data_IF_230773439625
#
_entry.id   IF_230773439625
#
_cell.length_a   1.000
_cell.length_b   1.000
_cell.length_c   1.000
_cell.angle_alpha   90.00
_cell.angle_beta   90.00
_cell.angle_gamma   90.00
#
_symmetry.space_group_name_H-M   'P 1'
#
loop_
_entity.id
_entity.type
_entity.pdbx_description
1 polymer ?
#
# COMPACT_ATOMS: atom_id res chain seq x y z
N UNK A 1 7.31 -27.77 8.13
CA UNK A 1 7.14 -27.03 6.85
C UNK A 1 6.41 -25.69 7.32
N UNK A 2 7.37 -24.68 7.22
CA UNK A 2 6.80 -23.58 7.83
C UNK A 2 5.22 -23.34 6.94
N UNK A 3 4.31 -22.65 7.60
CA UNK A 3 2.90 -22.85 6.90
C UNK A 3 2.92 -21.48 6.28
N UNK A 4 2.72 -21.35 5.36
CA UNK A 4 2.55 -20.30 4.19
C UNK A 4 1.39 -19.86 5.29
N UNK A 5 1.49 -18.07 5.12
CA UNK A 5 0.88 -17.33 5.92
C UNK A 5 -0.37 -17.09 4.59
N UNK A 6 -1.47 -17.17 4.83
CA UNK A 6 -2.42 -16.67 3.77
C UNK A 6 -3.92 -16.11 4.83
N UNK A 7 -3.93 -14.84 4.73
CA UNK A 7 -5.16 -13.97 5.05
C UNK A 7 -6.03 -13.49 3.81
N UNK A 8 -7.51 -14.35 4.03
CA UNK A 8 -8.51 -14.42 3.15
C UNK A 8 -8.81 -12.98 3.45
N UNK A 9 -9.53 -12.56 2.05
CA UNK A 9 -9.91 -10.92 2.24
C UNK A 9 -11.72 -10.84 2.80
N UNK A 10 -12.11 -10.33 3.82
CA UNK A 10 -13.67 -10.12 4.04
C UNK A 10 -13.64 -8.70 3.60
N UNK A 11 -14.91 -8.52 3.49
CA UNK A 11 -14.99 -7.28 2.61
C UNK A 11 -14.04 -6.54 1.70
N UNK A 12 -14.13 -5.32 2.07
CA UNK A 12 -13.64 -4.38 1.08
C UNK A 12 -12.13 -4.39 0.82
N UNK A 13 -11.46 -4.69 2.18
CA UNK A 13 -10.26 -3.95 2.71
C UNK A 13 -9.20 -5.08 2.20
N UNK A 14 -8.82 -4.57 0.67
CA UNK A 14 -7.74 -5.81 0.13
C UNK A 14 -6.72 -4.86 0.40
N UNK A 15 -6.48 -3.78 0.38
CA UNK A 15 -4.73 -3.28 0.83
C UNK A 15 -4.54 -4.04 2.09
N UNK A 16 -5.13 -4.45 2.78
CA UNK A 16 -4.64 -4.96 4.33
C UNK A 16 -4.61 -6.46 3.98
N UNK A 17 -5.19 -6.95 3.56
CA UNK A 17 -4.87 -8.62 3.36
C UNK A 17 -3.89 -8.35 2.22
N UNK A 18 -3.54 -7.80 1.33
CA UNK A 18 -2.57 -7.30 0.56
C UNK A 18 -1.55 -7.35 0.80
N UNK A 19 -1.08 -6.31 1.65
CA UNK A 19 -0.02 -6.19 2.81
C UNK A 19 0.46 -7.71 3.62
N UNK A 20 -0.85 -7.97 4.49
CA UNK A 20 -0.32 -8.96 5.50
C UNK A 20 0.21 -9.91 4.78
N UNK A 21 -0.51 -10.58 3.43
CA UNK A 21 -0.55 -11.84 2.71
C UNK A 21 1.36 -11.63 2.12
N UNK A 22 1.65 -10.39 1.23
CA UNK A 22 2.52 -10.06 0.91
C UNK A 22 4.03 -10.18 1.95
N UNK A 23 3.73 -9.55 3.43
CA UNK A 23 4.31 -9.30 4.55
C UNK A 23 5.16 -11.26 5.73
N UNK A 24 3.96 -11.72 5.08
CA UNK A 24 3.42 -13.29 5.65
C UNK A 24 3.51 -12.90 7.21
N UNK A 25 2.23 -12.00 7.56
CA UNK A 25 1.78 -12.26 8.88
C UNK A 25 1.08 -11.01 8.93
N UNK A 26 0.12 -10.68 9.86
CA UNK A 26 -0.63 -9.50 10.33
C UNK A 26 0.02 -8.66 11.18
N UNK A 27 0.35 -7.83 10.04
CA UNK A 27 0.94 -6.67 10.36
C UNK A 27 0.47 -5.27 10.13
N UNK A 28 -0.83 -5.24 9.46
CA UNK A 28 -1.34 -4.34 9.10
C UNK A 28 -2.84 -4.69 9.54
N UNK A 29 -3.95 -3.42 10.27
CA UNK A 29 -4.97 -3.33 10.15
C UNK A 29 -5.50 -2.24 9.45
N UNK A 30 -7.24 -2.21 9.29
CA UNK A 30 -7.50 -0.94 8.59
C UNK A 30 -7.13 0.21 9.83
N UNK A 31 -7.49 0.23 10.91
CA UNK A 31 -7.11 1.48 11.68
C UNK A 31 -5.53 1.74 10.84
N UNK A 32 -4.48 1.16 11.43
CA UNK A 32 -3.35 1.49 10.71
C UNK A 32 -3.40 1.91 9.50
N UNK A 33 -3.82 1.16 8.10
CA UNK A 33 -4.49 2.09 6.84
C UNK A 33 -5.04 3.77 7.30
N UNK A 34 -5.86 3.55 7.74
CA UNK A 34 -7.04 4.44 7.94
C UNK A 34 -5.95 6.01 8.57
N UNK A 35 -4.38 5.72 9.53
CA UNK A 35 -3.74 6.24 10.29
C UNK A 35 -3.16 6.82 8.65
N UNK A 36 -2.33 5.83 8.28
CA UNK A 36 -1.29 6.91 7.14
C UNK A 36 -2.14 7.17 5.98
N UNK A 37 -2.87 6.79 5.75
CA UNK A 37 -4.33 8.00 4.41
C UNK A 37 -4.34 9.17 5.45
N UNK A 38 -4.54 9.48 6.49
CA UNK A 38 -5.27 11.01 7.13
C UNK A 38 -4.03 11.44 7.32
N UNK A 39 -2.69 10.73 7.28
CA UNK A 39 -1.51 12.08 7.39
C UNK A 39 -0.99 12.15 6.45
N UNK A 40 -0.98 11.14 4.62
CA UNK A 40 -1.16 11.62 3.74
C UNK A 40 -2.10 12.83 3.46
N UNK A 41 -3.46 12.61 4.02
CA UNK A 41 -4.25 14.09 3.48
C UNK A 41 -3.90 15.25 4.13
N UNK A 42 -3.15 15.17 5.15
CA UNK A 42 -2.77 16.42 5.65
C UNK A 42 -1.78 16.85 4.86
N UNK A 43 -0.62 16.14 4.62
CA UNK A 43 0.45 16.70 3.90
C UNK A 43 -0.04 16.95 2.82
N UNK A 44 -0.54 16.70 1.81
CA UNK A 44 -1.56 16.98 0.59
C UNK A 44 -2.48 18.31 0.64
N UNK A 45 -3.07 18.60 1.83
CA UNK A 45 -3.68 19.79 2.60
C UNK A 45 -2.50 21.17 2.38
N UNK A 46 -1.31 20.70 3.19
CA UNK A 46 -0.61 21.34 3.49
C UNK A 46 -0.25 22.02 2.02
N UNK A 47 0.31 21.26 1.18
CA UNK A 47 0.93 21.67 -0.41
C UNK A 47 -0.16 22.16 -1.02
N UNK A 48 -1.35 21.54 -1.08
CA UNK A 48 -2.37 22.13 -1.61
C UNK A 48 -3.31 23.53 -0.99
N UNK A 49 -3.38 24.55 -0.46
CA UNK A 49 -3.51 25.56 -0.21
C UNK A 49 -4.87 25.86 -0.54
N UNK A 50 -5.38 25.48 -0.44
CA UNK A 50 -6.62 26.03 -1.35
C UNK A 50 -7.84 25.82 -1.61
N UNK A 51 -7.56 24.00 -1.71
CA UNK A 51 -8.94 22.99 -2.06
C UNK A 51 -9.64 22.04 -0.66
N UNK A 52 -10.79 22.39 -0.34
CA UNK A 52 -11.53 21.30 0.75
C UNK A 52 -11.91 20.56 -0.34
N UNK A 53 -10.93 19.24 -0.73
CA UNK A 53 -11.23 17.94 -1.42
C UNK A 53 -11.65 17.10 -0.51
N UNK A 54 -12.20 16.12 -0.50
CA UNK A 54 -12.78 14.87 -0.15
C UNK A 54 -11.21 14.01 0.14
N UNK A 55 -10.86 13.19 1.32
CA UNK A 55 -10.04 12.07 0.98
C UNK A 55 -10.27 11.67 0.02
N UNK A 56 -8.53 11.41 -0.69
CA UNK A 56 -8.32 10.72 -2.03
C UNK A 56 -7.40 9.35 -1.79
N UNK A 57 -7.10 9.08 -0.24
CA UNK A 57 -6.76 7.74 0.16
C UNK A 57 -7.22 7.15 0.52
N UNK A 58 -8.66 7.47 1.29
CA UNK A 58 -8.93 6.43 2.01
C UNK A 58 -10.71 6.87 1.59
N UNK A 59 -11.82 5.49 1.16
CA UNK A 59 -13.23 5.87 0.73
C UNK A 59 -14.20 5.19 2.58
N UNK A 60 -15.08 5.90 2.74
CA UNK A 60 -15.94 5.06 3.68
C UNK A 60 -16.31 3.49 3.53
N UNK A 61 -15.91 2.75 2.21
CA UNK A 61 -16.33 1.16 1.62
C UNK A 61 -15.04 0.65 2.30
N UNK A 62 -13.96 1.10 2.65
CA UNK A 62 -12.87 0.40 3.00
C UNK A 62 -11.65 0.19 1.57
N UNK A 63 -11.52 1.32 0.40
CA UNK A 63 -10.71 1.08 -0.33
C UNK A 63 -9.58 2.31 -0.10
N UNK A 64 -8.60 1.88 -0.25
CA UNK A 64 -7.07 2.56 0.08
C UNK A 64 -6.44 2.90 -1.11
N UNK A 65 -5.85 4.20 -1.47
CA UNK A 65 -4.89 4.59 -2.55
C UNK A 65 -3.83 3.41 -2.50
N UNK A 66 -3.36 3.53 -3.43
CA UNK A 66 -1.38 3.17 -4.05
C UNK A 66 -0.42 3.97 -3.16
N UNK A 67 -1.19 5.19 -2.75
CA UNK A 67 -0.23 6.04 -1.99
C UNK A 67 -0.24 5.27 -0.21
N UNK A 68 -1.31 4.88 0.11
CA UNK A 68 -1.15 4.24 1.54
C UNK A 68 -0.17 3.09 1.56
N UNK A 69 -0.68 2.17 0.44
CA UNK A 69 -0.06 1.03 0.13
C UNK A 69 1.76 1.35 0.60
N UNK A 70 2.21 2.06 -0.58
CA UNK A 70 3.33 2.55 -0.54
C UNK A 70 4.13 3.12 0.96
N UNK A 71 3.23 3.96 1.34
CA UNK A 71 3.57 4.25 2.82
C UNK A 71 3.61 3.66 3.78
N UNK A 72 2.70 2.41 3.99
CA UNK A 72 2.87 0.99 4.77
C UNK A 72 4.22 0.53 4.83
N UNK A 73 4.87 -0.23 3.39
CA UNK A 73 5.80 -0.59 2.79
C UNK A 73 6.88 0.36 3.37
N UNK A 74 7.02 1.71 3.34
CA UNK A 74 7.96 2.57 3.65
C UNK A 74 8.82 1.95 5.50
N UNK A 75 7.39 1.78 5.88
CA UNK A 75 7.63 1.56 7.90
C UNK A 75 8.84 0.37 7.98
N UNK A 76 8.86 -0.17 6.63
CA UNK A 76 10.01 -1.73 6.60
C UNK A 76 11.26 -1.62 5.89
N UNK A 77 11.42 -0.58 5.35
CA UNK A 77 12.66 -0.11 4.48
C UNK A 77 12.45 -0.71 3.25
N UNK A 78 10.78 -1.27 2.97
CA UNK A 78 10.84 -1.46 1.57
C UNK A 78 9.60 -0.03 0.19
N UNK A 79 9.99 -0.27 -0.86
CA UNK A 79 9.96 0.40 -1.96
C UNK A 79 9.42 -0.38 -2.65
N UNK A 80 7.52 0.36 -3.43
CA UNK A 80 7.23 -0.26 -4.44
C UNK A 80 7.71 0.52 -5.63
N UNK A 81 8.14 -0.11 -6.56
CA UNK A 81 8.59 0.64 -7.72
C UNK A 81 6.96 -0.48 -8.70
N UNK A 82 6.76 1.17 -9.76
CA UNK A 82 5.35 0.14 -10.67
C UNK A 82 6.46 -0.17 -12.14
N UNK A 83 5.86 -1.48 -12.13
CA UNK A 83 6.93 -3.16 -13.15
C UNK A 83 6.76 -2.12 -14.52
N UNK A 84 5.82 -1.58 -14.85
CA UNK A 84 5.89 -1.02 -16.66
C UNK A 84 5.86 0.80 -16.33
N UNK A 85 7.11 1.08 -15.25
CA UNK A 85 7.85 2.22 -15.16
C UNK A 85 9.05 2.01 -15.94
N UNK A 86 9.54 3.26 -16.68
CA UNK A 86 10.95 2.83 -17.50
C UNK A 86 12.23 2.98 -16.44
N UNK A 87 11.90 3.26 -15.61
CA UNK A 87 12.99 2.52 -14.48
C UNK A 87 13.17 1.42 -14.06
N UNK A 88 12.28 0.43 -14.02
CA UNK A 88 11.70 -0.87 -13.75
C UNK A 88 12.64 -1.60 -15.10
N UNK A 89 11.55 -1.11 -16.34
CA UNK A 89 11.91 -1.68 -17.89
C UNK A 89 13.44 -1.99 -17.71
N UNK A 90 13.88 -0.76 -17.53
CA UNK A 90 15.67 -0.53 -18.45
C UNK A 90 16.60 -1.58 -17.22
N UNK A 91 15.90 -1.93 -16.18
CA UNK A 91 16.85 -2.83 -15.54
C UNK A 91 16.42 -4.30 -15.95
N UNK A 92 15.97 -4.47 -17.07
CA UNK A 92 15.82 -6.11 -17.45
C UNK A 92 15.51 -7.25 -16.64
N UNK A 93 15.28 -7.04 -15.49
CA UNK A 93 14.86 -7.81 -14.34
C UNK A 93 14.44 -9.12 -14.54
N UNK A 94 14.15 -10.50 -14.63
CA UNK A 94 13.49 -11.23 -14.73
C UNK A 94 12.64 -11.59 -13.50
N UNK A 95 10.94 -11.21 -13.30
CA UNK A 95 10.50 -11.53 -12.33
C UNK A 95 10.46 -12.56 -11.72
N UNK A 96 11.03 -13.76 -11.84
CA UNK A 96 11.42 -15.42 -11.13
C UNK A 96 12.54 -15.45 -10.66
N UNK A 97 13.61 -14.37 -10.89
CA UNK A 97 14.92 -14.56 -10.97
C UNK A 97 15.69 -15.64 -11.65
N UNK A 98 16.71 -15.41 -11.65
CA UNK A 98 17.80 -16.34 -12.36
C UNK A 98 17.54 -17.91 -12.01
N UNK A 99 16.42 -18.90 -12.41
CA UNK A 99 16.95 -20.39 -12.30
C UNK A 99 17.65 -20.76 -13.75
#
# INVERSE_FOLDING_TARGET
>A
MDSIFHEKQEGSLCAQHCLNNLLQGEYFTPVDLSSIAHQLDEEEREYRTFLQQPSGNMDDSGFFSIQVISNALRVWGLELILFNSREYQSLMLNPIGLI
#
